data_IF_546524561898
#
_entry.id   IF_546524561898
#
_cell.length_a   1.000
_cell.length_b   1.000
_cell.length_c   1.000
_cell.angle_alpha   90.00
_cell.angle_beta   90.00
_cell.angle_gamma   90.00
#
_symmetry.space_group_name_H-M   'P 1'
#
loop_
_entity.id
_entity.type
_entity.pdbx_description
1 polymer ?
#
# COMPACT_ATOMS: atom_id res chain seq x y z
N UNK A 1 5.83 3.15 -7.33
CA UNK A 1 7.04 2.35 -8.13
C UNK A 1 7.80 3.39 -9.21
N UNK A 2 8.81 3.81 -8.37
CA UNK A 2 9.90 5.14 -8.76
C UNK A 2 10.72 4.86 -9.70
N UNK A 3 10.33 4.00 -11.10
CA UNK A 3 11.70 4.21 -12.10
C UNK A 3 11.24 4.74 -12.57
N UNK A 4 10.75 6.22 -12.51
CA UNK A 4 10.39 7.14 -13.62
C UNK A 4 11.44 8.43 -13.19
N UNK A 5 11.98 8.66 -11.91
CA UNK A 5 13.00 9.27 -11.52
C UNK A 5 14.26 9.53 -12.20
N UNK A 6 14.88 8.40 -12.42
CA UNK A 6 16.49 8.56 -12.84
C UNK A 6 16.42 9.03 -13.77
N UNK A 7 15.92 9.94 -14.69
CA UNK A 7 16.56 11.05 -15.68
C UNK A 7 16.63 11.91 -15.56
N UNK A 8 16.07 12.93 -14.02
CA UNK A 8 15.87 14.10 -13.80
C UNK A 8 16.63 14.38 -13.07
N UNK A 9 17.94 13.48 -11.81
CA UNK A 9 18.21 13.82 -10.52
C UNK A 9 19.52 14.27 -11.15
N UNK A 10 19.82 14.64 -11.95
CA UNK A 10 21.28 14.77 -12.69
C UNK A 10 21.65 16.31 -12.39
N UNK A 11 20.63 16.83 -12.15
CA UNK A 11 20.83 18.98 -12.57
C UNK A 11 21.23 19.49 -11.14
N UNK A 12 20.91 18.71 -10.25
CA UNK A 12 20.74 19.93 -8.70
C UNK A 12 21.56 19.34 -7.65
N UNK A 13 22.45 19.94 -7.94
CA UNK A 13 23.37 19.81 -6.29
C UNK A 13 22.72 20.44 -5.38
N UNK A 14 22.62 19.64 -4.09
CA UNK A 14 21.70 20.11 -2.81
C UNK A 14 20.48 20.49 -3.78
N UNK A 15 20.10 19.19 -2.89
CA UNK A 15 18.57 19.18 -2.18
C UNK A 15 17.37 17.89 -2.48
N UNK A 16 17.32 17.90 -1.21
CA UNK A 16 16.48 16.75 -0.62
C UNK A 16 15.38 16.07 -1.30
N UNK A 17 15.80 14.85 -1.56
CA UNK A 17 14.83 13.58 -2.21
C UNK A 17 14.80 12.81 -2.83
N UNK A 18 14.64 11.55 -2.43
CA UNK A 18 14.22 10.41 -3.62
C UNK A 18 15.81 9.72 -4.39
N UNK A 19 16.49 9.56 -3.58
CA UNK A 19 18.12 8.70 -3.41
C UNK A 19 18.20 7.74 -2.24
N UNK A 20 17.59 6.37 -1.61
CA UNK A 20 18.22 6.18 -0.52
C UNK A 20 20.02 6.35 -0.85
N UNK A 21 20.02 7.08 -0.28
CA UNK A 21 21.68 7.45 -0.52
C UNK A 21 23.13 6.50 -0.22
N UNK A 22 22.45 5.10 0.20
CA UNK A 22 23.44 4.22 0.25
C UNK A 22 23.17 3.03 -0.71
N UNK A 23 22.51 3.04 -1.74
CA UNK A 23 22.73 1.93 -2.04
C UNK A 23 22.86 2.85 -4.21
N UNK A 24 23.27 3.76 -4.27
CA UNK A 24 23.98 4.10 -5.33
C UNK A 24 25.06 3.42 -6.27
N UNK A 25 24.98 2.72 -6.76
CA UNK A 25 26.54 2.28 -7.65
C UNK A 25 27.52 3.55 -8.05
N UNK A 26 28.58 2.99 -8.04
CA UNK A 26 29.83 4.08 -8.24
C UNK A 26 29.59 4.80 -9.23
N UNK A 27 29.31 4.37 -10.53
CA UNK A 27 29.49 4.77 -11.85
C UNK A 27 28.05 5.71 -11.80
N UNK A 28 26.85 5.34 -11.25
CA UNK A 28 25.64 5.96 -11.09
C UNK A 28 25.78 7.37 -10.19
N UNK A 29 26.89 7.18 -9.17
CA UNK A 29 26.99 8.56 -8.71
C UNK A 29 27.90 9.41 -9.59
N UNK A 30 28.96 9.14 -10.58
CA UNK A 30 29.58 9.75 -11.87
C UNK A 30 28.28 10.29 -12.85
N UNK A 31 27.18 9.90 -12.58
CA UNK A 31 25.96 10.41 -13.78
C UNK A 31 26.10 9.41 -15.12
N UNK A 32 26.67 8.33 -14.83
CA UNK A 32 27.03 7.16 -16.01
C UNK A 32 25.96 5.95 -15.36
N UNK A 33 24.92 5.88 -15.58
CA UNK A 33 23.55 4.83 -14.59
C UNK A 33 23.73 4.00 -16.03
N UNK A 34 23.80 2.26 -16.09
CA UNK A 34 23.99 1.61 -16.69
C UNK A 34 22.92 0.03 -16.08
N UNK A 35 22.67 -0.71 -17.07
CA UNK A 35 22.06 -1.96 -16.27
C UNK A 35 22.92 -2.77 -15.41
N UNK A 36 23.99 -2.42 -14.92
CA UNK A 36 25.03 -3.05 -14.32
C UNK A 36 25.45 -1.75 -12.79
N UNK A 37 24.54 -0.61 -12.85
CA UNK A 37 24.14 0.04 -11.74
C UNK A 37 23.14 -0.87 -11.01
N UNK A 38 21.58 -1.35 -11.85
CA UNK A 38 20.96 -1.92 -11.28
C UNK A 38 21.53 -3.39 -9.97
N UNK A 39 21.62 -4.02 -10.95
CA UNK A 39 22.50 -5.56 -10.22
C UNK A 39 23.45 -5.06 -9.16
N UNK A 40 24.10 -3.72 -9.10
CA UNK A 40 25.07 -3.49 -7.88
C UNK A 40 24.10 -2.91 -6.90
N UNK A 41 23.58 -1.69 -7.21
CA UNK A 41 22.25 -1.23 -6.22
C UNK A 41 20.91 -2.82 -5.68
N UNK A 42 21.03 -3.87 -6.43
CA UNK A 42 19.84 -5.29 -5.85
C UNK A 42 20.85 -6.20 -5.19
N UNK A 43 22.47 -6.16 -5.62
CA UNK A 43 22.88 -6.49 -4.31
C UNK A 43 23.40 -6.28 -3.07
N UNK A 44 23.64 -4.66 -3.02
CA UNK A 44 23.76 -4.16 -2.01
C UNK A 44 22.19 -4.56 -1.32
N UNK A 45 21.09 -4.57 -1.82
CA UNK A 45 19.88 -4.56 -0.85
C UNK A 45 19.97 -6.24 -0.21
N UNK A 46 20.26 -7.21 -1.36
CA UNK A 46 20.28 -8.24 -0.97
C UNK A 46 21.01 -8.81 0.31
N UNK A 47 22.32 -7.91 0.16
CA UNK A 47 23.69 -7.99 1.22
C UNK A 47 23.08 -7.96 2.44
N UNK A 48 22.44 -6.56 2.85
CA UNK A 48 21.53 -5.55 3.36
C UNK A 48 20.77 -6.59 4.26
N UNK A 49 19.78 -7.36 3.38
CA UNK A 49 19.24 -8.59 3.90
C UNK A 49 19.49 -9.76 4.48
N UNK A 50 21.15 -9.80 4.24
CA UNK A 50 21.13 -11.03 5.03
C UNK A 50 22.32 -11.20 5.74
N UNK A 51 22.84 -9.42 6.11
CA UNK A 51 23.76 -9.42 7.20
C UNK A 51 23.43 -8.56 8.13
N UNK A 52 21.85 -7.87 7.78
CA UNK A 52 21.91 -6.49 8.57
C UNK A 52 22.67 -5.17 8.29
N UNK A 53 23.64 -5.05 7.43
CA UNK A 53 24.66 -4.22 7.51
C UNK A 53 25.23 -3.67 6.01
N UNK A 54 25.09 -2.54 5.40
CA UNK A 54 24.98 -2.07 4.75
C UNK A 54 26.45 -1.72 3.89
N UNK A 55 26.99 -2.30 2.84
CA UNK A 55 28.39 -1.77 2.56
C UNK A 55 28.61 -0.87 2.37
N UNK A 56 29.42 0.18 2.09
CA UNK A 56 29.79 1.91 2.11
C UNK A 56 30.99 1.94 0.68
N UNK A 57 31.31 3.23 0.25
CA UNK A 57 32.17 3.42 -0.41
C UNK A 57 33.93 3.07 0.56
N UNK A 58 34.75 3.05 0.04
CA UNK A 58 35.11 2.62 -1.32
C UNK A 58 34.74 0.78 -1.77
N UNK A 59 33.62 0.07 -0.86
CA UNK A 59 33.30 -0.88 -1.16
C UNK A 59 34.64 -2.07 -1.31
N UNK A 60 34.93 -1.84 0.02
CA UNK A 60 35.99 -2.75 -0.12
C UNK A 60 35.83 -4.53 0.28
N UNK A 61 36.02 -5.57 -0.52
CA UNK A 61 35.89 -6.86 -0.21
C UNK A 61 36.94 -7.33 0.68
N UNK A 62 36.84 -7.92 2.25
CA UNK A 62 35.47 -8.29 2.26
C UNK A 62 34.82 -7.27 3.05
N UNK A 63 33.33 -7.11 2.85
CA UNK A 63 32.35 -6.27 3.42
C UNK A 63 32.33 -6.24 5.30
N UNK A 64 31.45 -5.20 5.74
CA UNK A 64 31.27 -5.35 7.23
C UNK A 64 29.22 -6.95 6.88
N UNK A 65 30.09 -7.77 8.19
CA UNK A 65 29.04 -8.81 8.18
C UNK A 65 29.23 -9.99 7.34
N UNK A 66 30.43 -9.99 6.79
CA UNK A 66 31.24 -11.33 6.05
C UNK A 66 30.65 -12.66 6.83
N UNK A 67 31.31 -12.36 8.00
CA UNK A 67 30.90 -13.64 8.47
C UNK A 67 29.53 -13.75 8.76
N UNK A 68 28.51 -12.91 9.17
CA UNK A 68 26.96 -13.78 8.84
C UNK A 68 26.48 -14.35 7.68
N UNK A 69 27.26 -13.10 6.67
CA UNK A 69 26.77 -14.07 5.18
C UNK A 69 27.37 -15.39 4.69
N UNK A 70 28.18 -15.37 5.47
CA UNK A 70 29.17 -16.70 5.40
C UNK A 70 28.11 -17.99 5.89
N UNK A 71 28.04 -17.21 7.01
CA UNK A 71 27.30 -18.45 8.10
C UNK A 71 25.92 -18.71 7.38
N UNK A 72 25.10 -17.63 6.52
CA UNK A 72 23.97 -17.67 6.43
C UNK A 72 23.44 -18.40 4.74
N UNK A 73 24.70 -18.09 3.93
CA UNK A 73 24.36 -18.58 2.48
C UNK A 73 25.68 -19.89 2.24
N UNK A 74 25.00 -20.01 0.79
CA UNK A 74 26.32 -21.29 0.55
C UNK A 74 27.32 -20.59 -0.36
N UNK A 75 28.55 -21.02 -0.55
CA UNK A 75 29.45 -20.03 -0.81
C UNK A 75 29.07 -19.54 -2.60
N UNK A 76 28.69 -20.18 -3.19
CA UNK A 76 28.47 -19.88 -4.45
C UNK A 76 27.26 -18.58 -4.64
N UNK A 77 26.60 -18.54 -3.65
CA UNK A 77 25.64 -17.70 -3.54
C UNK A 77 26.10 -16.38 -3.40
N UNK A 78 27.29 -16.42 -2.16
CA UNK A 78 28.01 -15.56 -1.55
C UNK A 78 29.36 -14.32 -2.72
N UNK A 79 29.75 -16.01 -3.84
CA UNK A 79 30.43 -15.24 -4.84
C UNK A 79 29.78 -14.66 -6.06
N UNK A 80 28.44 -15.26 -6.37
CA UNK A 80 27.51 -14.58 -7.40
C UNK A 80 26.99 -12.76 -6.37
N UNK A 81 27.18 -12.67 -5.23
CA UNK A 81 26.87 -11.83 -4.76
C UNK A 81 28.01 -10.76 -4.46
N UNK A 82 29.33 -10.93 -4.65
CA UNK A 82 30.66 -10.60 -4.56
C UNK A 82 30.71 -9.90 -6.34
N UNK A 83 30.37 -10.86 -7.42
CA UNK A 83 30.72 -10.10 -8.54
C UNK A 83 29.47 -9.44 -9.10
N UNK A 84 28.34 -9.38 -7.94
CA UNK A 84 27.35 -7.95 -8.38
C UNK A 84 28.15 -6.79 -7.45
N UNK A 85 28.47 -7.02 -6.76
CA UNK A 85 29.26 -5.66 -6.12
C UNK A 85 30.79 -5.74 -6.64
N UNK A 86 31.15 -6.04 -7.36
CA UNK A 86 32.26 -5.60 -8.39
C UNK A 86 32.54 -3.95 -8.27
N UNK A 87 33.48 -3.09 -7.73
CA UNK A 87 33.49 -1.60 -8.49
C UNK A 87 33.58 -1.32 -9.70
N UNK A 88 34.42 -2.21 -10.22
CA UNK A 88 34.17 -2.39 -11.77
C UNK A 88 33.04 -2.84 -12.70
N UNK A 89 32.17 -1.97 -13.11
CA UNK A 89 31.19 -2.28 -14.07
C UNK A 89 31.54 -3.38 -14.57
N UNK A 90 32.38 -3.29 -15.42
CA UNK A 90 32.51 -4.51 -16.67
C UNK A 90 32.55 -6.11 -16.24
N UNK A 91 33.44 -5.98 -14.69
CA UNK A 91 33.50 -7.09 -13.90
C UNK A 91 32.02 -7.94 -13.30
N UNK A 92 30.77 -7.09 -13.65
CA UNK A 92 29.42 -7.57 -12.90
C UNK A 92 28.86 -8.31 -14.01
N UNK A 93 27.57 -8.94 -13.80
CA UNK A 93 26.90 -9.70 -14.77
C UNK A 93 26.13 -8.04 -15.39
N UNK A 94 25.99 -8.50 -17.05
CA UNK A 94 25.80 -7.67 -17.68
C UNK A 94 24.05 -7.10 -17.72
N UNK A 95 23.19 -7.62 -17.00
CA UNK A 95 22.41 -7.03 -16.32
C UNK A 95 21.03 -7.93 -15.33
N UNK A 96 20.49 -7.96 -14.90
CA UNK A 96 19.68 -8.79 -13.81
C UNK A 96 18.90 -10.09 -14.85
N UNK A 97 19.02 -10.51 -15.66
CA UNK A 97 18.76 -11.26 -16.24
C UNK A 97 20.01 -12.40 -15.87
N UNK A 98 20.95 -12.56 -16.44
CA UNK A 98 22.27 -12.59 -15.94
C UNK A 98 22.04 -13.17 -14.44
N UNK A 99 21.65 -12.22 -13.76
CA UNK A 99 22.16 -12.39 -12.14
C UNK A 99 20.63 -13.56 -12.11
N UNK A 100 19.64 -13.15 -12.48
CA UNK A 100 18.37 -14.51 -12.28
C UNK A 100 18.41 -15.78 -12.78
N UNK A 101 19.25 -16.20 -14.01
CA UNK A 101 19.45 -17.34 -14.44
C UNK A 101 20.74 -17.57 -13.37
N UNK A 102 21.81 -17.09 -12.86
CA UNK A 102 22.50 -17.38 -12.42
C UNK A 102 22.04 -17.81 -10.71
N UNK A 103 21.22 -17.01 -10.33
CA UNK A 103 20.39 -17.33 -9.08
C UNK A 103 19.74 -18.79 -9.19
N UNK A 104 18.48 -18.65 -10.48
CA UNK A 104 17.72 -19.68 -10.32
C UNK A 104 18.57 -21.05 -10.23
N UNK A 105 20.04 -21.16 -11.14
CA UNK A 105 20.95 -22.35 -10.85
C UNK A 105 21.05 -22.64 -8.98
N UNK A 106 21.43 -21.78 -8.35
CA UNK A 106 22.06 -22.04 -6.94
C UNK A 106 20.60 -21.96 -5.98
N UNK A 107 19.81 -21.44 -6.22
CA UNK A 107 18.30 -21.23 -5.32
C UNK A 107 18.10 -22.72 -4.34
N UNK A 108 18.10 -23.87 -5.28
CA UNK A 108 17.75 -24.97 -4.99
C UNK A 108 19.23 -25.37 -3.47
N UNK A 109 20.22 -24.68 -3.15
CA UNK A 109 21.59 -24.79 -2.30
C UNK A 109 21.91 -23.10 -2.09
N UNK A 110 20.80 -22.03 -2.11
CA UNK A 110 21.12 -21.07 -1.62
C UNK A 110 21.59 -20.71 -0.12
N UNK A 111 21.06 -21.59 0.60
CA UNK A 111 21.37 -21.58 2.44
C UNK A 111 22.05 -22.70 2.40
N UNK A 112 22.61 -22.77 3.39
CA UNK A 112 23.48 -24.08 3.88
C UNK A 112 22.72 -24.73 4.82
N UNK A 113 23.05 -26.64 4.29
CA UNK A 113 22.45 -27.44 5.28
C UNK A 113 22.44 -27.41 6.56
N UNK A 114 21.35 -27.28 7.50
CA UNK A 114 20.85 -26.62 8.65
C UNK A 114 20.75 -25.62 9.07
N UNK A 115 20.08 -24.55 8.50
CA UNK A 115 20.07 -23.41 8.22
C UNK A 115 18.25 -23.59 8.33
N UNK A 116 17.42 -23.99 9.43
CA UNK A 116 16.24 -24.24 9.90
C UNK A 116 15.54 -23.37 8.53
N UNK A 117 15.32 -23.64 7.52
CA UNK A 117 14.09 -23.09 6.86
C UNK A 117 12.83 -22.53 7.70
N UNK A 118 12.78 -21.51 8.66
CA UNK A 118 11.73 -21.11 8.79
C UNK A 118 10.57 -21.13 7.76
N UNK A 119 9.88 -22.29 7.82
CA UNK A 119 8.97 -22.56 7.04
C UNK A 119 8.20 -21.00 7.37
N UNK A 120 7.96 -20.15 6.83
CA UNK A 120 7.03 -19.49 6.87
C UNK A 120 5.66 -19.82 7.02
N UNK A 121 5.45 -19.93 8.16
CA UNK A 121 3.79 -20.74 8.70
C UNK A 121 2.85 -19.58 7.91
N UNK A 122 2.02 -19.95 6.97
CA UNK A 122 1.25 -19.21 6.37
C UNK A 122 -0.20 -19.75 7.62
N UNK A 123 0.12 -19.21 8.95
CA UNK A 123 -1.04 -19.48 9.71
C UNK A 123 -1.88 -18.22 8.94
N UNK A 124 -3.40 -18.48 8.67
CA UNK A 124 -4.70 -18.06 7.74
C UNK A 124 -4.57 -17.20 9.14
N UNK A 125 -4.08 -15.60 8.60
CA UNK A 125 -4.58 -14.67 9.81
C UNK A 125 -3.69 -13.79 9.94
N UNK A 126 -2.09 -13.91 9.91
CA UNK A 126 -1.17 -13.06 10.36
C UNK A 126 -0.56 -12.34 8.80
N UNK A 127 -1.07 -11.64 8.71
CA UNK A 127 -0.10 -10.33 7.47
C UNK A 127 0.95 -10.06 7.24
N UNK A 128 1.71 -11.01 6.48
CA UNK A 128 3.32 -10.79 5.47
C UNK A 128 3.92 -10.03 6.54
N UNK A 129 5.14 -9.72 6.93
CA UNK A 129 5.91 -8.59 7.45
C UNK A 129 5.86 -6.93 6.37
N UNK A 130 5.64 -7.15 5.08
CA UNK A 130 5.51 -6.09 4.23
C UNK A 130 4.32 -5.53 4.04
N UNK A 131 3.08 -6.56 4.51
CA UNK A 131 1.78 -6.18 4.71
C UNK A 131 1.51 -5.34 5.47
N UNK A 132 2.13 -5.35 6.95
CA UNK A 132 1.97 -5.24 8.33
C UNK A 132 2.67 -4.04 7.81
N UNK A 133 3.74 -3.55 7.43
CA UNK A 133 4.27 -2.14 7.33
C UNK A 133 3.21 -1.60 6.22
N UNK A 134 2.53 -1.99 5.42
CA UNK A 134 1.90 -0.87 4.46
C UNK A 134 0.94 -0.90 5.15
N UNK A 135 0.02 -1.39 6.39
CA UNK A 135 -0.85 -1.47 6.70
C UNK A 135 -0.63 -0.01 7.72
N UNK A 136 0.26 0.05 8.66
CA UNK A 136 0.78 0.85 9.33
C UNK A 136 1.04 2.23 8.68
N UNK A 137 1.51 2.31 7.77
CA UNK A 137 1.98 3.27 6.51
C UNK A 137 0.38 3.62 6.43
N UNK A 138 -0.32 3.15 5.61
CA UNK A 138 -1.48 3.63 5.26
C UNK A 138 -2.61 4.18 6.63
N UNK A 139 -2.38 3.40 7.80
CA UNK A 139 -2.96 4.02 8.93
C UNK A 139 -2.43 5.46 9.35
N UNK A 140 -1.02 5.72 9.05
CA UNK A 140 -0.71 6.45 9.21
C UNK A 140 -0.70 8.31 8.87
N UNK A 141 -0.92 7.49 7.04
CA UNK A 141 -1.08 8.97 6.46
C UNK A 141 -2.54 9.22 6.32
N UNK A 142 -4.01 7.69 6.00
CA UNK A 142 -4.81 8.30 5.82
C UNK A 142 -5.88 7.73 6.96
N UNK A 143 -5.19 6.96 7.58
CA UNK A 143 -6.59 6.70 8.81
C UNK A 143 -7.14 7.70 9.50
N UNK A 144 -6.68 8.74 9.82
CA UNK A 144 -7.41 10.02 10.35
C UNK A 144 -8.89 10.47 9.22
N UNK A 145 -7.83 11.11 7.89
CA UNK A 145 -8.64 11.15 6.92
C UNK A 145 -9.99 10.56 6.14
N UNK A 146 -9.87 9.21 6.29
CA UNK A 146 -11.06 8.68 5.84
C UNK A 146 -11.62 8.03 7.20
N UNK A 147 -11.30 8.49 7.89
CA UNK A 147 -12.10 7.85 9.48
C UNK A 147 -11.73 5.94 9.61
N UNK A 148 -10.85 5.80 9.48
CA UNK A 148 -10.62 4.05 9.35
C UNK A 148 -10.43 3.55 10.78
N UNK A 149 -11.41 3.32 11.45
CA UNK A 149 -11.67 3.14 12.84
C UNK A 149 -11.99 1.48 12.86
N UNK A 150 -13.07 1.02 11.60
CA UNK A 150 -12.86 -0.72 11.80
C UNK A 150 -11.97 -0.98 10.83
N UNK A 151 -11.78 -2.69 11.35
CA UNK A 151 -10.98 -3.81 10.77
C UNK A 151 -12.34 -4.63 9.87
N UNK A 152 -11.51 -5.12 9.10
CA UNK A 152 -12.17 -6.33 8.42
C UNK A 152 -12.13 -7.73 8.83
N UNK A 153 -13.00 -8.35 9.03
CA UNK A 153 -13.43 -9.43 9.74
C UNK A 153 -12.55 -10.73 8.79
N UNK A 154 -11.98 -10.63 7.74
CA UNK A 154 -11.31 -11.57 6.89
C UNK A 154 -10.36 -11.32 6.43
N UNK A 155 -9.91 -10.32 6.87
CA UNK A 155 -8.38 -9.97 6.57
C UNK A 155 -7.61 -9.37 7.60
N UNK A 156 -8.25 -8.51 8.53
CA UNK A 156 -7.95 -7.59 9.56
C UNK A 156 -7.53 -6.58 8.95
N UNK A 157 -7.35 -5.91 7.92
CA UNK A 157 -7.12 -4.91 7.50
C UNK A 157 -7.97 -3.62 7.67
N UNK A 158 -7.73 -2.00 7.98
CA UNK A 158 -8.22 -1.09 8.35
C UNK A 158 -9.44 -0.57 7.46
N UNK A 159 -10.66 -0.52 7.93
CA UNK A 159 -11.86 0.11 6.61
C UNK A 159 -12.18 1.48 7.56
N UNK A 160 -12.87 2.33 6.51
CA UNK A 160 -14.24 2.98 6.99
C UNK A 160 -15.63 2.78 6.71
N UNK A 161 -16.03 3.24 8.40
CA UNK A 161 -17.77 2.85 7.71
C UNK A 161 -18.51 3.05 6.75
N UNK A 162 -17.78 4.26 5.92
CA UNK A 162 -18.49 4.69 4.68
C UNK A 162 -18.32 3.54 3.45
N UNK A 163 -16.80 2.56 3.14
CA UNK A 163 -16.76 1.64 2.42
C UNK A 163 -17.19 0.76 2.60
N UNK A 164 -18.26 0.19 1.71
CA UNK A 164 -19.22 -0.54 0.92
C UNK A 164 -18.37 -2.38 0.85
N UNK A 165 -16.95 -2.32 0.73
CA UNK A 165 -16.34 -3.03 0.29
C UNK A 165 -14.75 -3.41 0.95
N UNK A 166 -14.28 -4.43 1.52
CA UNK A 166 -13.28 -4.04 1.99
C UNK A 166 -12.30 -3.68 0.82
N UNK A 167 -11.31 -2.75 0.77
CA UNK A 167 -10.12 -2.26 -0.13
C UNK A 167 -8.80 -3.36 -0.13
N UNK A 168 -8.82 -4.34 0.97
CA UNK A 168 -7.59 -5.34 0.82
C UNK A 168 -7.61 -6.82 0.28
N UNK A 169 -9.61 -7.21 0.84
CA UNK A 169 -9.23 -8.29 0.42
C UNK A 169 -10.94 -8.74 -0.62
N UNK A 170 -11.64 -7.58 -1.00
CA UNK A 170 -12.29 -7.31 -1.79
C UNK A 170 -13.82 -7.82 -1.18
N UNK A 171 -13.68 -8.23 0.45
CA UNK A 171 -15.21 -8.81 0.70
C UNK A 171 -16.10 -7.88 0.75
N UNK A 172 -17.33 -7.70 0.57
CA UNK A 172 -18.50 -6.84 0.33
C UNK A 172 -18.78 -6.96 2.32
N UNK A 173 -19.35 -5.83 2.53
CA UNK A 173 -19.63 -5.13 3.88
C UNK A 173 -21.14 -4.69 3.66
N UNK A 174 -21.70 -5.27 4.02
CA UNK A 174 -23.11 -5.19 3.13
C UNK A 174 -23.73 -4.70 4.77
N UNK A 175 -23.48 -5.55 5.69
CA UNK A 175 -23.69 -4.94 6.91
C UNK A 175 -22.50 -4.50 7.65
N UNK A 176 -22.59 -3.38 8.74
CA UNK A 176 -21.52 -2.84 9.44
C UNK A 176 -21.86 -2.93 11.15
N UNK A 177 -21.01 -3.72 11.63
CA UNK A 177 -20.89 -3.88 13.15
C UNK A 177 -19.59 -2.57 14.31
N UNK A 178 -18.79 -2.26 13.06
CA UNK A 178 -18.17 -1.51 13.74
C UNK A 178 -18.09 0.43 14.31
N UNK A 179 -17.66 0.52 14.77
CA UNK A 179 -17.93 2.01 15.11
C UNK A 179 -18.16 3.14 14.55
N UNK A 180 -19.04 3.96 15.05
CA UNK A 180 -19.87 4.64 14.53
C UNK A 180 -19.66 6.22 15.11
N UNK A 181 -19.47 7.26 14.26
CA UNK A 181 -19.74 8.81 15.24
C UNK A 181 -21.11 8.96 15.15
N UNK A 182 -22.28 8.56 14.10
CA UNK A 182 -23.63 8.51 14.70
C UNK A 182 -24.16 7.87 15.63
N UNK A 183 -24.98 8.57 16.68
CA UNK A 183 -25.64 8.04 17.59
C UNK A 183 -26.69 7.40 17.56
N UNK A 184 -27.33 7.40 16.12
CA UNK A 184 -28.09 6.27 15.68
C UNK A 184 -27.42 5.50 14.37
N UNK A 185 -28.06 4.53 14.07
CA UNK A 185 -27.54 3.19 12.92
C UNK A 185 -29.03 3.00 12.29
N UNK A 186 -28.85 2.80 11.59
CA UNK A 186 -29.75 2.25 10.51
C UNK A 186 -29.71 0.93 10.27
N UNK A 187 -31.20 0.03 11.31
CA UNK A 187 -31.84 -1.63 11.09
C UNK A 187 -30.94 -2.34 10.21
N UNK A 188 -31.19 -1.85 9.09
CA UNK A 188 -30.89 -2.49 7.81
C UNK A 188 -29.66 -3.05 7.45
N UNK A 189 -28.96 -1.64 7.62
CA UNK A 189 -26.87 -2.10 7.56
C UNK A 189 -25.84 -1.85 8.59
N UNK A 190 -26.44 -1.24 9.86
CA UNK A 190 -25.65 -1.03 10.58
C UNK A 190 -24.93 0.51 10.66
N UNK A 191 -25.07 0.92 9.98
CA UNK A 191 -24.42 1.74 9.17
C UNK A 191 -24.87 3.55 10.45
N UNK A 192 -23.75 4.22 10.85
CA UNK A 192 -24.48 5.31 11.17
C UNK A 192 -25.46 6.51 10.38
N UNK A 193 -26.45 6.81 11.04
CA UNK A 193 -27.41 7.68 10.20
C UNK A 193 -28.07 9.30 11.42
N UNK A 194 -27.96 10.09 10.99
CA UNK A 194 -28.89 11.30 11.67
C UNK A 194 -30.62 10.77 12.01
N UNK A 195 -31.05 11.48 12.78
CA UNK A 195 -32.54 11.04 13.13
C UNK A 195 -33.40 11.79 11.92
N UNK A 196 -33.21 12.97 11.56
CA UNK A 196 -33.28 13.73 10.42
C UNK A 196 -33.53 13.05 9.27
N UNK A 197 -32.40 11.94 8.71
CA UNK A 197 -32.53 11.52 7.75
C UNK A 197 -33.56 10.85 7.31
N UNK A 198 -34.17 10.84 6.27
CA UNK A 198 -35.86 9.90 5.71
C UNK A 198 -35.25 8.67 5.14
N UNK A 199 -34.22 8.76 4.73
CA UNK A 199 -33.61 7.53 3.71
C UNK A 199 -32.12 6.67 4.58
N UNK A 200 -31.65 5.47 4.12
CA UNK A 200 -30.28 5.83 4.53
C UNK A 200 -29.08 6.06 3.70
N UNK A 201 -28.30 6.45 3.41
CA UNK A 201 -27.14 7.07 2.62
C UNK A 201 -26.17 5.65 2.05
N UNK A 202 -26.54 4.53 2.46
CA UNK A 202 -25.63 3.49 2.28
C UNK A 202 -26.21 2.17 1.63
N UNK A 203 -27.34 1.94 1.95
CA UNK A 203 -28.02 0.88 2.06
C UNK A 203 -29.34 0.60 0.52
N UNK A 204 -29.60 1.72 0.57
CA UNK A 204 -30.96 1.88 -0.24
C UNK A 204 -32.20 1.35 0.32
N UNK A 205 -31.80 1.67 1.19
CA UNK A 205 -33.38 1.04 2.76
C UNK A 205 -34.84 1.86 2.53
N UNK A 206 -35.98 1.42 2.51
CA UNK A 206 -37.07 2.17 2.52
C UNK A 206 -37.23 3.57 3.24
N UNK A 207 -37.76 3.97 3.33
CA UNK A 207 -37.85 5.58 4.25
C UNK A 207 -38.06 4.77 5.82
N UNK A 208 -37.42 5.65 6.43
CA UNK A 208 -37.70 5.25 8.05
C UNK A 208 -38.91 5.81 8.82
N UNK A 209 -40.08 4.69 9.16
CA UNK A 209 -41.01 5.28 9.77
C UNK A 209 -40.94 6.81 11.00
N UNK A 210 -39.76 6.37 11.52
CA UNK A 210 -39.71 7.52 12.77
C UNK A 210 -38.88 8.20 12.47
N UNK A 211 -38.82 9.83 11.33
CA UNK A 211 -38.08 10.51 10.96
C UNK A 211 -38.42 11.90 11.90
N UNK A 212 -37.23 12.52 12.80
CA UNK A 212 -37.29 13.32 13.72
C UNK A 212 -37.30 15.02 12.37
N UNK A 213 -38.75 15.38 12.91
CA UNK A 213 -39.09 17.19 12.10
C UNK A 213 -37.82 17.98 12.24
N UNK A 214 -36.83 17.66 13.45
CA UNK A 214 -35.73 18.85 14.07
C UNK A 214 -34.93 18.50 12.99
N UNK A 215 -34.61 19.67 12.45
CA UNK A 215 -33.26 19.73 11.51
C UNK A 215 -32.30 20.17 12.30
N UNK A 216 -30.86 19.13 12.46
CA UNK A 216 -29.89 19.46 12.79
C UNK A 216 -28.25 19.76 11.59
N UNK A 217 -28.05 20.82 12.21
CA UNK A 217 -26.74 21.46 11.50
C UNK A 217 -25.88 20.40 11.63
N UNK A 218 -24.76 20.15 10.82
CA UNK A 218 -23.25 19.62 10.69
C UNK A 218 -22.15 19.55 9.83
N UNK A 219 -21.13 19.80 10.25
CA UNK A 219 -20.15 20.57 9.66
C UNK A 219 -19.70 19.54 8.48
N UNK A 220 -19.74 18.72 8.83
CA UNK A 220 -19.77 17.02 7.81
C UNK A 220 -20.33 17.06 6.36
N UNK A 221 -21.49 17.97 6.54
CA UNK A 221 -22.00 18.41 4.68
C UNK A 221 -21.04 19.21 4.18
N UNK A 222 -20.49 18.66 2.72
CA UNK A 222 -19.53 19.39 2.30
C UNK A 222 -19.71 19.36 1.08
N UNK A 223 -21.27 18.95 -0.09
CA UNK A 223 -21.73 18.95 -1.16
C UNK A 223 -23.56 18.76 -0.88
N UNK A 224 -24.26 19.09 -2.19
CA UNK A 224 -25.63 19.32 -1.75
C UNK A 224 -25.90 18.19 -3.03
N UNK A 225 -27.30 17.73 -3.04
CA UNK A 225 -27.70 17.21 -3.66
C UNK A 225 -28.25 17.23 -4.94
N UNK A 226 -27.71 17.43 -6.06
CA UNK A 226 -28.22 17.99 -7.53
C UNK A 226 -29.72 17.86 -7.94
N UNK A 227 -30.67 17.15 -6.96
CA UNK A 227 -32.30 16.90 -7.10
C UNK A 227 -32.72 17.92 -6.20
N UNK A 228 -32.81 17.69 -4.89
CA UNK A 228 -33.55 18.10 -3.78
C UNK A 228 -32.62 19.19 -3.00
N UNK A 229 -31.31 19.59 -3.09
CA UNK A 229 -30.35 20.34 -2.52
C UNK A 229 -29.82 20.23 -0.63
N UNK A 230 -30.01 18.93 -1.24
CA UNK A 230 -30.18 18.44 0.91
C UNK A 230 -28.77 18.06 0.75
N UNK A 231 -28.29 18.46 2.05
CA UNK A 231 -26.78 18.00 2.54
C UNK A 231 -26.31 17.11 2.54
N UNK A 232 -25.17 16.72 1.69
CA UNK A 232 -24.23 15.29 1.65
C UNK A 232 -22.93 15.31 2.05
N UNK A 233 -22.76 14.08 2.74
CA UNK A 233 -21.68 13.93 3.53
C UNK A 233 -20.79 13.20 2.76
N UNK A 234 -19.27 13.13 3.08
CA UNK A 234 -18.24 12.10 1.94
C UNK A 234 -18.84 11.08 1.81
N UNK A 235 -18.75 10.20 0.51
CA UNK A 235 -18.72 8.68 0.06
C UNK A 235 -20.50 8.31 0.44
N UNK A 236 -21.00 9.15 0.61
CA UNK A 236 -22.46 8.73 0.46
C UNK A 236 -23.38 8.40 -0.85
N UNK A 237 -23.88 7.30 -1.23
CA UNK A 237 -24.26 6.36 -1.98
C UNK A 237 -25.37 7.22 -2.39
N UNK A 238 -26.40 7.48 -1.78
CA UNK A 238 -27.72 7.45 -1.70
C UNK A 238 -27.91 8.99 -1.11
N UNK A 239 -28.71 9.84 -1.49
CA UNK A 239 -29.42 11.06 -0.98
C UNK A 239 -30.39 10.91 0.12
N UNK A 240 -30.10 11.06 1.47
CA UNK A 240 -30.97 10.79 2.36
C UNK A 240 -32.13 11.73 2.84
N UNK A 241 -31.98 12.48 2.00
CA UNK A 241 -33.81 13.31 1.81
C UNK A 241 -34.61 12.69 0.87
N UNK A 242 -34.01 12.55 -0.65
CA UNK A 242 -34.87 12.37 -1.59
C UNK A 242 -34.71 10.88 -1.75
N UNK A 243 -33.73 10.08 -1.40
CA UNK A 243 -33.75 8.80 -1.71
C UNK A 243 -32.83 8.49 -3.00
N UNK A 244 -32.68 9.39 -3.94
CA UNK A 244 -31.90 9.23 -5.53
C UNK A 244 -30.16 9.14 -5.07
N UNK A 245 -29.67 7.98 -5.90
CA UNK A 245 -28.53 7.93 -5.91
C UNK A 245 -27.78 8.74 -5.77
N UNK A 246 -26.80 9.19 -6.18
CA UNK A 246 -25.43 10.19 -5.51
C UNK A 246 -24.79 10.51 -6.69
N UNK A 247 -24.51 11.35 -7.50
CA UNK A 247 -23.79 11.54 -8.51
C UNK A 247 -22.61 12.67 -8.50
N UNK A 248 -22.48 12.66 -7.39
CA UNK A 248 -21.48 13.46 -6.62
C UNK A 248 -20.13 12.41 -6.66
N UNK A 249 -18.87 12.78 -7.30
CA UNK A 249 -17.82 12.23 -7.63
C UNK A 249 -17.15 12.42 -6.17
N UNK A 250 -16.74 11.94 -5.44
CA UNK A 250 -15.96 11.98 -4.08
C UNK A 250 -14.51 11.81 -4.16
N UNK A 251 -14.18 12.82 -3.89
CA UNK A 251 -11.62 12.26 -3.89
C UNK A 251 -11.71 11.79 -2.96
N UNK A 252 -10.24 11.36 -3.12
CA UNK A 252 -9.84 10.51 -1.93
C UNK A 252 -8.66 11.57 -2.20
N UNK A 253 -7.43 12.05 -1.18
CA UNK A 253 -6.87 13.27 -1.29
C UNK A 253 -5.41 12.60 -2.29
N UNK A 254 -5.41 11.13 -2.73
CA UNK A 254 -4.06 10.88 -3.67
C UNK A 254 -4.96 11.11 -5.52
N UNK A 255 -5.63 11.59 -5.50
CA UNK A 255 -5.88 11.80 -7.42
C UNK A 255 -6.52 10.83 -8.22
N UNK A 256 -5.99 9.60 -7.88
CA UNK A 256 -6.72 8.19 -8.68
C UNK A 256 -8.42 8.31 -8.43
N UNK A 257 -8.61 8.06 -9.68
CA UNK A 257 -10.14 7.13 -9.94
C UNK A 257 -10.53 5.96 -10.35
N UNK A 258 -10.90 5.25 -9.47
CA UNK A 258 -11.66 4.02 -10.01
C UNK A 258 -12.58 3.96 -11.09
N UNK A 259 -12.09 3.01 -11.93
CA UNK A 259 -12.30 3.08 -13.68
C UNK A 259 -14.18 2.61 -13.80
N UNK A 260 -14.43 2.17 -12.48
CA UNK A 260 -15.65 1.14 -12.17
C UNK A 260 -17.29 2.09 -11.86
N UNK A 261 -16.77 3.04 -10.81
CA UNK A 261 -17.25 4.13 -9.97
C UNK A 261 -17.02 5.59 -10.53
N UNK A 262 -16.01 5.94 -10.35
CA UNK A 262 -15.89 7.14 -10.51
C UNK A 262 -14.95 7.76 -9.60
N UNK A 263 -15.31 7.60 -8.44
CA UNK A 263 -14.74 7.59 -6.94
C UNK A 263 -13.63 7.75 -6.89
N UNK A 264 -13.02 8.75 -6.18
CA UNK A 264 -11.47 8.62 -5.44
C UNK A 264 -10.79 7.56 -4.66
N UNK A 265 -9.47 6.97 -4.75
CA UNK A 265 -9.20 5.23 -4.23
C UNK A 265 -7.53 5.43 -4.43
N UNK A 266 -6.84 4.77 -3.67
CA UNK A 266 -5.65 4.80 -3.49
C UNK A 266 -5.09 3.77 -3.95
N UNK A 267 -4.27 3.94 -5.07
CA UNK A 267 -3.45 2.73 -6.05
C UNK A 267 -2.39 2.17 -5.22
N UNK A 268 -1.97 3.08 -4.79
CA UNK A 268 -0.45 2.13 -3.82
C UNK A 268 -0.48 1.51 -2.68
N UNK A 269 -2.20 1.69 -1.86
CA UNK A 269 -2.88 0.66 -0.79
C UNK A 269 -3.74 -0.38 -1.33
N UNK A 270 -4.97 0.35 -2.55
CA UNK A 270 -5.70 -0.90 -1.87
C UNK A 270 -5.90 -1.42 -3.45
N UNK A 271 -6.29 -2.82 -2.91
CA UNK A 271 -6.64 -3.98 -3.84
C UNK A 271 -7.53 -4.03 -4.35
N UNK A 272 -8.41 -3.42 -4.22
CA UNK A 272 -10.08 -3.44 -4.59
C UNK A 272 -10.65 -2.05 -4.02
N UNK A 273 -11.29 -1.77 -5.06
CA UNK A 273 -12.57 -0.32 -4.72
C UNK A 273 -13.02 -0.48 -3.21
N UNK A 274 -12.97 0.07 -2.30
CA UNK A 274 -13.66 0.09 -1.20
C UNK A 274 -15.06 0.39 -1.72
N UNK A 275 -15.66 1.38 -2.55
CA UNK A 275 -17.32 1.60 -3.17
C UNK A 275 -18.05 0.70 -3.89
N UNK A 276 -17.60 0.05 -5.01
CA UNK A 276 -17.83 -1.08 -5.98
C UNK A 276 -17.53 -2.34 -5.95
N UNK A 277 -16.00 -2.34 -5.12
CA UNK A 277 -15.92 -4.03 -4.94
C UNK A 277 -14.85 -4.81 -6.16
N UNK A 278 -14.35 -3.35 -6.92
CA UNK A 278 -14.16 -3.61 -8.42
C UNK A 278 -12.71 -3.94 -7.90
N UNK A 279 -11.94 -5.61 -8.86
CA UNK A 279 -10.22 -5.21 -8.11
C UNK A 279 -9.57 -4.43 -9.28
N UNK A 280 -8.21 -4.02 -8.36
CA UNK A 280 -7.45 -2.65 -9.07
C UNK A 280 -6.11 -3.61 -9.21
N UNK A 281 -5.58 -4.79 -8.54
CA UNK A 281 -3.92 -5.25 -8.97
C UNK A 281 -4.94 -6.44 -9.29
#
# INVERSE_FOLDING_TARGET
TDFGIAKIALATRSLSGSGTIGYIAPEQALGRPSLRSDVFSLALMAYQMFTGELPEWPFKWPPPGIAKLRATIHPDFAELLRRCLEVDEKKRPADATKVLAAFRRLRSRALKPGVKKKRMSSKLGTPSAWRTVRLKEFMRRYGKPLMTRATCEQCHGPTAESMLWCPWCGKARAKYAGPSEFKARCQRCGRGRKPDWRYCAFCWGPAFRDVSERKYSDKRYSAHCEHCAGGLMPFMRYCPWCHRKVTQEWEVQAGNRCKGCGWGVLDDYWDFCPWCGRKRR
#
